data_IF_086660849959
#
_entry.id   IF_086660849959
#
_cell.length_a   1.000
_cell.length_b   1.000
_cell.length_c   1.000
_cell.angle_alpha   90.00
_cell.angle_beta   90.00
_cell.angle_gamma   90.00
#
_symmetry.space_group_name_H-M   'P 1'
#
loop_
_entity.id
_entity.type
_entity.pdbx_description
1 polymer ?
#
# COMPACT_ATOMS: atom_id res chain seq x y z
N UNK A 1 -3.44 25.08 -15.11
CA UNK A 1 -4.23 23.93 -13.78
C UNK A 1 -5.39 24.79 -13.47
N UNK A 2 -6.44 24.18 -13.74
CA UNK A 2 -7.30 24.71 -12.54
C UNK A 2 -7.80 24.26 -11.09
N UNK A 3 -8.16 25.04 -9.92
CA UNK A 3 -8.45 24.63 -8.86
C UNK A 3 -9.19 23.06 -9.21
N UNK A 4 -10.41 22.81 -9.79
CA UNK A 4 -11.13 21.70 -10.10
C UNK A 4 -10.26 20.35 -10.50
N UNK A 5 -8.93 20.78 -11.08
CA UNK A 5 -8.09 19.72 -11.60
C UNK A 5 -7.14 19.12 -10.71
N UNK A 6 -6.41 20.70 -10.20
CA UNK A 6 -5.83 20.13 -8.51
C UNK A 6 -6.29 18.85 -7.92
N UNK A 7 -7.61 19.17 -7.68
CA UNK A 7 -8.74 18.80 -6.31
C UNK A 7 -8.79 17.21 -6.91
N UNK A 8 -8.94 17.11 -8.17
CA UNK A 8 -8.91 16.00 -9.08
C UNK A 8 -7.74 14.70 -8.82
N UNK A 9 -6.97 15.60 -9.25
CA UNK A 9 -5.58 14.53 -8.69
C UNK A 9 -5.00 14.56 -7.78
N UNK A 10 -6.07 15.48 -6.32
CA UNK A 10 -5.18 15.21 -5.00
C UNK A 10 -6.09 14.11 -4.48
N UNK A 11 -8.00 13.76 -5.39
CA UNK A 11 -8.63 13.04 -4.70
C UNK A 11 -8.08 12.04 -5.36
N UNK A 12 -7.38 11.40 -6.80
CA UNK A 12 -7.02 10.24 -7.43
C UNK A 12 -5.60 9.77 -6.95
N UNK A 13 -5.13 10.57 -6.01
CA UNK A 13 -3.56 10.13 -5.62
C UNK A 13 -4.08 9.71 -4.08
N UNK A 14 -4.70 10.60 -3.29
CA UNK A 14 -5.73 9.81 -2.28
C UNK A 14 -6.62 8.54 -1.98
N UNK A 15 -7.32 8.25 -3.56
CA UNK A 15 -7.55 7.08 -3.51
C UNK A 15 -6.96 6.09 -4.01
N UNK A 16 -5.60 6.19 -4.57
CA UNK A 16 -4.40 5.53 -4.95
C UNK A 16 -4.00 4.88 -4.01
N UNK A 17 -3.72 6.32 -2.67
CA UNK A 17 -3.07 5.85 -1.42
C UNK A 17 -4.02 5.03 -0.37
N UNK A 18 -5.22 5.06 -0.40
CA UNK A 18 -6.35 4.71 0.15
C UNK A 18 -6.29 2.99 -0.93
N UNK A 19 -6.02 3.45 -1.85
CA UNK A 19 -5.63 2.01 -2.43
C UNK A 19 -4.54 1.05 -2.18
N UNK A 20 -3.69 1.99 -1.94
CA UNK A 20 -2.33 1.22 -1.17
C UNK A 20 -2.51 1.65 0.37
N UNK A 21 -3.82 1.89 0.78
CA UNK A 21 -3.81 1.70 2.04
C UNK A 21 -3.20 1.05 3.23
N UNK A 22 -2.17 0.19 2.91
CA UNK A 22 -0.92 -0.22 3.90
C UNK A 22 -0.88 0.87 5.42
N UNK A 23 -1.47 0.12 6.13
CA UNK A 23 -1.60 0.56 7.66
C UNK A 23 -1.57 1.69 8.81
N UNK A 24 -2.12 3.12 7.58
CA UNK A 24 -1.90 3.72 7.87
C UNK A 24 -2.77 4.22 9.06
N UNK A 25 -3.69 3.58 9.48
CA UNK A 25 -4.10 3.85 10.62
C UNK A 25 -3.60 2.91 11.83
N UNK A 26 -2.34 2.56 11.58
CA UNK A 26 -1.29 2.72 12.60
C UNK A 26 -0.25 3.45 13.04
N UNK A 27 -0.21 4.74 12.11
CA UNK A 27 0.32 5.87 12.33
C UNK A 27 0.41 6.21 13.56
N UNK A 28 1.01 6.73 14.24
CA UNK A 28 1.54 7.09 15.62
C UNK A 28 1.44 6.08 16.83
N UNK A 29 0.65 4.73 16.60
CA UNK A 29 0.98 3.82 17.37
C UNK A 29 2.46 3.26 17.26
N UNK A 30 2.68 2.39 18.40
CA UNK A 30 4.15 1.65 18.74
C UNK A 30 4.01 0.08 17.90
N UNK A 31 5.26 0.27 17.95
CA UNK A 31 5.97 -1.12 17.52
C UNK A 31 5.46 -2.13 19.22
N UNK A 32 5.75 -3.26 19.21
CA UNK A 32 5.36 -4.21 20.42
C UNK A 32 7.24 -4.03 21.29
N UNK A 33 6.89 -4.41 22.06
CA UNK A 33 8.22 -4.03 22.90
C UNK A 33 9.61 -5.12 22.21
N UNK A 34 8.40 -6.58 21.95
CA UNK A 34 9.73 -7.29 21.75
C UNK A 34 10.66 -7.42 20.83
N UNK A 35 9.65 -6.47 19.19
CA UNK A 35 10.02 -6.21 17.98
C UNK A 35 11.30 -5.37 18.06
N UNK A 36 10.93 -3.79 18.73
CA UNK A 36 12.29 -3.00 19.37
C UNK A 36 13.93 -3.06 19.22
N UNK A 37 13.85 -4.07 20.02
CA UNK A 37 15.00 -4.71 19.58
C UNK A 37 16.12 -5.42 18.65
N UNK A 38 14.65 -5.88 18.02
CA UNK A 38 14.81 -6.41 16.42
C UNK A 38 15.60 -5.32 15.44
N UNK A 39 14.67 -4.26 15.50
CA UNK A 39 14.42 -3.04 14.82
C UNK A 39 15.64 -2.23 15.33
N UNK A 40 16.24 -2.33 16.20
CA UNK A 40 17.15 -1.24 16.97
C UNK A 40 16.75 0.12 17.20
N UNK A 41 15.31 0.00 17.46
CA UNK A 41 14.58 0.91 17.58
C UNK A 41 14.38 1.39 19.40
N UNK A 42 15.82 1.46 20.02
CA UNK A 42 15.38 1.59 21.36
C UNK A 42 14.54 2.73 22.23
N UNK A 43 14.82 3.74 21.27
CA UNK A 43 14.28 5.54 21.72
C UNK A 43 13.08 5.88 20.74
N UNK A 44 12.62 4.91 19.65
CA UNK A 44 11.52 5.29 18.86
C UNK A 44 10.84 3.90 18.05
N UNK A 45 10.07 3.74 19.36
CA UNK A 45 9.25 2.33 18.83
C UNK A 45 7.83 3.35 17.47
N UNK A 46 7.64 4.58 17.16
CA UNK A 46 6.60 4.79 17.08
C UNK A 46 6.57 4.56 15.84
N UNK A 47 5.17 4.15 15.16
CA UNK A 47 5.04 3.95 13.51
C UNK A 47 5.00 4.77 12.77
N UNK A 48 6.00 4.72 11.59
CA UNK A 48 5.93 6.33 10.44
C UNK A 48 5.54 5.82 9.61
N UNK A 49 5.58 6.72 8.39
CA UNK A 49 5.08 6.75 6.93
C UNK A 49 6.11 5.30 6.09
N UNK A 50 6.96 5.54 6.35
CA UNK A 50 7.75 4.60 5.93
C UNK A 50 7.85 3.38 6.25
N UNK A 51 7.37 2.40 7.86
CA UNK A 51 7.42 2.02 8.32
C UNK A 51 6.04 0.71 7.35
N UNK A 52 5.56 2.06 6.89
CA UNK A 52 3.79 1.24 7.01
C UNK A 52 4.11 0.22 5.17
N UNK A 53 5.06 1.70 4.85
CA UNK A 53 4.95 1.18 2.92
C UNK A 53 6.30 0.52 3.15
N UNK A 54 7.27 -0.12 3.71
CA UNK A 54 8.20 -0.79 3.88
C UNK A 54 8.00 -2.37 3.68
N UNK A 55 8.25 -3.05 3.09
CA UNK A 55 7.83 -4.43 2.94
C UNK A 55 8.87 -5.38 4.19
N UNK A 56 9.73 -4.67 4.18
CA UNK A 56 10.73 -5.21 5.31
C UNK A 56 10.29 -5.51 6.99
N UNK A 57 8.98 -4.50 7.44
CA UNK A 57 8.59 -4.70 8.41
C UNK A 57 7.07 -5.31 8.23
N UNK A 58 7.00 -5.98 6.83
CA UNK A 58 6.02 -7.28 7.23
C UNK A 58 5.89 -8.06 8.39
N UNK A 59 5.24 -8.70 9.38
CA UNK A 59 4.96 -9.09 10.17
C UNK A 59 5.27 -8.70 11.60
N UNK A 60 5.19 -7.56 11.77
CA UNK A 60 5.72 -6.82 13.01
C UNK A 60 4.57 -6.20 13.94
N UNK A 61 4.51 -6.51 14.82
CA UNK A 61 3.22 -6.41 15.74
C UNK A 61 3.20 -5.27 16.12
N UNK A 62 1.77 -4.66 16.21
CA UNK A 62 1.31 -3.05 16.66
C UNK A 62 0.95 -3.30 17.95
N UNK A 63 1.18 -2.13 18.89
CA UNK A 63 0.43 -2.17 19.98
C UNK A 63 -0.64 -1.38 20.04
N UNK A 64 -1.59 -2.13 19.62
CA UNK A 64 -3.15 -1.35 19.74
C UNK A 64 -3.41 -1.34 21.50
N UNK A 65 -4.12 -0.03 21.66
CA UNK A 65 -4.96 0.08 23.06
C UNK A 65 -6.15 -0.74 23.49
N UNK A 66 -6.21 -1.88 22.77
CA UNK A 66 -6.18 -2.99 22.89
C UNK A 66 -6.16 -4.10 23.74
N UNK A 67 -6.91 -5.31 24.65
CA UNK A 67 -6.39 -6.06 25.28
C UNK A 67 -5.83 -7.57 24.53
N UNK A 68 -6.43 -7.47 23.56
CA UNK A 68 -5.78 -8.48 22.09
C UNK A 68 -4.70 -7.63 21.50
N UNK A 69 -3.59 -8.29 21.29
CA UNK A 69 -2.17 -7.93 20.17
C UNK A 69 -2.78 -8.98 18.81
N UNK A 70 -4.20 -8.59 17.86
CA UNK A 70 -4.15 -8.96 16.95
C UNK A 70 -3.52 -8.68 15.63
N UNK A 71 -3.11 -7.45 15.34
CA UNK A 71 -2.87 -6.37 13.99
C UNK A 71 -1.22 -6.33 14.16
N UNK A 72 -0.92 -6.48 12.62
CA UNK A 72 0.50 -6.55 12.37
C UNK A 72 0.35 -5.85 10.91
N UNK A 73 1.60 -5.34 10.59
CA UNK A 73 1.74 -4.79 9.59
C UNK A 73 2.10 -5.83 8.37
N UNK A 74 1.44 -5.62 7.55
CA UNK A 74 1.71 -7.03 6.63
C UNK A 74 1.65 -6.25 5.07
N UNK A 75 2.00 -5.07 5.01
CA UNK A 75 2.00 -4.33 3.97
C UNK A 75 1.19 -4.76 2.20
N UNK A 76 0.41 -6.03 2.35
CA UNK A 76 -0.41 -6.38 1.88
C UNK A 76 -1.58 -5.27 1.46
N UNK A 77 -2.46 -5.37 0.10
CA UNK A 77 -3.68 -4.43 0.13
C UNK A 77 -4.46 -5.68 0.47
N UNK A 78 -5.50 -5.88 1.88
CA UNK A 78 -6.37 -6.85 1.94
C UNK A 78 -6.94 -6.86 0.69
N UNK A 79 -7.86 -8.30 1.11
CA UNK A 79 -9.34 -8.00 -0.08
C UNK A 79 -10.00 -7.31 -0.65
N UNK A 80 -10.33 -6.66 0.60
CA UNK A 80 -10.99 -5.45 0.75
C UNK A 80 -11.00 -4.22 0.12
N UNK A 81 -9.84 -3.72 0.27
CA UNK A 81 -9.53 -2.94 -0.08
C UNK A 81 -9.11 -3.05 -1.46
N UNK A 82 -8.57 -4.28 -2.32
CA UNK A 82 -8.20 -4.86 -3.35
C UNK A 82 -9.39 -4.35 -4.01
N UNK A 83 -10.79 -5.25 -3.38
CA UNK A 83 -11.90 -5.32 -3.97
C UNK A 83 -12.62 -4.10 -4.20
N UNK A 84 -12.38 -2.76 -3.80
CA UNK A 84 -12.98 -1.46 -3.69
C UNK A 84 -11.86 -0.72 -4.60
N UNK A 85 -10.21 -1.07 -4.68
CA UNK A 85 -10.04 0.11 -6.03
C UNK A 85 -10.34 -1.21 -7.68
N UNK A 86 -10.05 -2.57 -7.59
CA UNK A 86 -10.66 -2.84 -8.85
C UNK A 86 -12.04 -2.51 -8.97
N UNK A 87 -13.19 -1.72 -8.16
CA UNK A 87 -14.33 -1.26 -8.76
C UNK A 87 -14.11 -0.34 -8.92
N UNK A 88 -13.27 0.75 -9.07
CA UNK A 88 -12.95 2.02 -10.05
C UNK A 88 -11.96 1.61 -10.68
N UNK A 89 -10.86 1.07 -10.93
CA UNK A 89 -9.79 0.74 -11.61
C UNK A 89 -9.66 -0.36 -12.71
N UNK A 90 -9.40 -0.34 -13.36
CA UNK A 90 -9.15 -1.34 -14.61
C UNK A 90 -7.58 -1.69 -14.51
N UNK A 91 -7.00 -2.95 -13.97
CA UNK A 91 -5.43 -3.20 -14.34
C UNK A 91 -5.54 -3.17 -16.36
N UNK A 92 -4.50 -2.56 -17.05
CA UNK A 92 -4.24 -3.02 -18.08
C UNK A 92 -3.19 -3.38 -18.56
N UNK A 93 -2.49 -3.25 -17.77
CA UNK A 93 -1.18 -4.23 -18.08
C UNK A 93 -0.13 -3.49 -16.63
N UNK A 94 0.73 -5.25 -16.72
CA UNK A 94 1.61 -5.26 -15.49
C UNK A 94 3.07 -6.07 -16.10
N UNK A 95 3.86 -5.71 -15.12
CA UNK A 95 5.02 -6.70 -15.16
C UNK A 95 5.59 -7.20 -13.68
N UNK A 96 6.83 -8.08 -13.81
CA UNK A 96 7.17 -8.56 -14.99
C UNK A 96 5.75 -10.08 -15.23
N UNK A 97 6.15 -10.41 -16.89
CA UNK A 97 4.87 -10.89 -17.22
C UNK A 97 4.85 -12.42 -16.59
N UNK A 98 3.95 -13.23 -16.17
CA UNK A 98 3.91 -14.29 -16.33
C UNK A 98 3.83 -15.11 -17.46
N UNK A 99 4.78 -16.04 -17.32
CA UNK A 99 5.40 -17.10 -18.58
C UNK A 99 4.08 -18.39 -17.75
N UNK A 100 2.96 -18.01 -18.48
CA UNK A 100 2.01 -19.21 -18.94
C UNK A 100 2.30 -20.67 -19.19
N UNK A 101 3.32 -20.65 -19.79
CA UNK A 101 4.03 -21.96 -20.43
C UNK A 101 4.75 -22.96 -19.54
N UNK A 102 5.77 -21.60 -18.58
CA UNK A 102 6.65 -22.55 -17.60
C UNK A 102 5.82 -22.81 -16.22
N UNK A 103 4.53 -21.69 -15.99
CA UNK A 103 3.95 -21.49 -14.84
C UNK A 103 5.04 -20.95 -13.64
N UNK A 104 5.46 -19.66 -14.18
CA UNK A 104 6.76 -18.83 -13.41
C UNK A 104 6.15 -16.94 -13.91
N UNK A 105 6.44 -16.22 -12.50
CA UNK A 105 6.92 -15.07 -12.90
C UNK A 105 8.39 -14.91 -13.71
N UNK A 106 8.08 -13.65 -14.58
CA UNK A 106 9.49 -13.93 -15.01
C UNK A 106 10.19 -12.77 -14.39
N UNK A 107 11.44 -12.67 -13.74
CA UNK A 107 12.41 -11.93 -13.44
C UNK A 107 12.35 -10.30 -13.99
N UNK A 108 12.16 -9.68 -13.71
CA UNK A 108 12.07 -7.81 -13.67
C UNK A 108 11.69 -6.41 -12.74
N UNK A 109 11.88 -5.73 -13.48
CA UNK A 109 11.23 -4.74 -12.52
C UNK A 109 9.60 -4.67 -12.11
N UNK A 110 9.13 -4.69 -10.95
CA UNK A 110 7.45 -4.97 -10.93
C UNK A 110 6.78 -3.45 -10.93
N UNK A 111 5.90 -3.33 -12.14
CA UNK A 111 4.83 -2.42 -12.84
C UNK A 111 4.03 -2.72 -12.91
N UNK A 112 2.80 -1.91 -12.71
CA UNK A 112 1.20 -2.09 -13.05
C UNK A 112 0.85 -0.62 -13.72
N UNK A 113 -0.21 -0.63 -14.55
CA UNK A 113 -0.59 0.19 -15.52
C UNK A 113 -2.12 0.20 -15.24
N UNK A 114 -2.64 1.28 -14.81
CA UNK A 114 -4.00 1.74 -14.64
C UNK A 114 -4.77 1.94 -15.01
N UNK A 115 -6.18 2.54 -15.15
CA UNK A 115 -7.12 3.17 -16.21
C UNK A 115 -7.96 3.30 -15.16
N UNK A 116 -8.45 4.54 -14.63
CA UNK A 116 -9.81 4.90 -14.48
C UNK A 116 -11.35 4.48 -15.16
N UNK A 117 -12.33 3.72 -14.58
CA UNK A 117 -13.36 3.00 -15.28
C UNK A 117 -13.97 3.73 -15.72
N UNK A 118 -14.30 4.86 -15.54
CA UNK A 118 -15.79 6.21 -15.64
C UNK A 118 -14.90 6.74 -16.92
N UNK A 119 -13.66 7.84 -16.41
CA UNK A 119 -12.68 8.18 -16.94
C UNK A 119 -12.29 8.20 -18.38
N UNK A 120 -11.54 6.99 -18.22
CA UNK A 120 -10.76 5.96 -19.27
C UNK A 120 -9.28 6.60 -18.70
N UNK A 121 -8.75 7.60 -17.79
CA UNK A 121 -7.81 7.98 -17.75
C UNK A 121 -6.71 7.36 -17.48
N UNK A 122 -5.41 7.12 -17.60
CA UNK A 122 -4.61 6.90 -17.15
C UNK A 122 -4.04 6.92 -15.76
N UNK A 123 -3.82 6.13 -14.95
CA UNK A 123 -3.22 6.77 -13.36
C UNK A 123 -2.13 6.71 -13.42
N UNK A 124 -1.28 8.02 -12.83
CA UNK A 124 0.12 7.80 -12.41
C UNK A 124 1.00 8.31 -13.64
N UNK A 125 0.69 9.13 -14.19
CA UNK A 125 0.99 10.09 -15.71
C UNK A 125 1.35 11.12 -14.89
N UNK A 126 2.38 11.30 -14.85
CA UNK A 126 3.19 12.85 -14.41
C UNK A 126 3.25 13.58 -15.57
N UNK A 127 2.57 13.83 -15.96
CA UNK A 127 2.60 15.29 -17.41
C UNK A 127 4.02 16.00 -17.11
#
# INVERSE_FOLDING_TARGET
>A
MNNKEMIGRLKDNAELAWAAYGYFHFLGKQFKDDDLETLKRENNSIITSTDVLDITYKGYEVKDTGWVFDDKLDGDMSPLQAKNFFEKYDLLDFYPKFDNKNNKQQKGFHACLFQDKETKKLIGKVE
#
